data_IF_980945052737
#
_entry.id   IF_980945052737
#
_cell.length_a   1.000
_cell.length_b   1.000
_cell.length_c   1.000
_cell.angle_alpha   90.00
_cell.angle_beta   90.00
_cell.angle_gamma   90.00
#
_symmetry.space_group_name_H-M   'P 1'
#
loop_
_entity.id
_entity.type
_entity.pdbx_description
1 polymer ?
#
# COMPACT_ATOMS: atom_id res chain seq x y z
N UNK A 1 23.74 2.29 26.13
CA UNK A 1 22.54 2.05 27.04
C UNK A 1 21.38 1.18 25.81
N UNK A 2 21.72 0.41 24.62
CA UNK A 2 20.26 -0.24 23.71
C UNK A 2 20.72 -1.72 24.26
N UNK A 3 21.18 -2.49 25.16
CA UNK A 3 21.27 -4.30 25.17
C UNK A 3 19.86 -4.12 26.11
N UNK A 4 19.37 -3.44 27.02
CA UNK A 4 18.44 -3.88 27.81
C UNK A 4 16.73 -3.75 27.00
N UNK A 5 16.75 -2.75 26.15
CA UNK A 5 15.15 -2.96 25.20
C UNK A 5 14.87 -4.10 25.02
N UNK A 6 16.53 -4.50 23.78
CA UNK A 6 15.72 -5.54 22.87
C UNK A 6 15.57 -6.92 23.79
N UNK A 7 16.11 -7.49 25.28
CA UNK A 7 15.59 -8.39 25.64
C UNK A 7 14.21 -8.16 26.45
N UNK A 8 14.01 -7.26 26.62
CA UNK A 8 12.85 -6.65 27.31
C UNK A 8 11.84 -7.35 26.09
N UNK A 9 11.89 -6.57 24.77
CA UNK A 9 11.28 -7.44 23.77
C UNK A 9 10.85 -8.55 23.65
N UNK A 10 12.11 -9.46 23.48
CA UNK A 10 12.14 -10.26 23.07
C UNK A 10 11.25 -11.75 24.46
N UNK A 11 11.30 -11.12 26.14
CA UNK A 11 10.44 -11.93 26.77
C UNK A 11 9.07 -11.59 26.39
N UNK A 12 8.43 -10.18 26.14
CA UNK A 12 6.94 -10.00 25.82
C UNK A 12 6.59 -10.99 24.72
N UNK A 13 6.93 -10.67 24.14
CA UNK A 13 6.49 -11.53 22.40
C UNK A 13 6.02 -12.73 22.87
N UNK A 14 6.66 -13.28 23.81
CA UNK A 14 6.45 -15.18 24.14
C UNK A 14 5.18 -15.62 24.90
N UNK A 15 4.66 -14.66 25.69
CA UNK A 15 3.66 -14.77 27.05
C UNK A 15 2.36 -13.90 26.68
N UNK A 16 1.82 -14.39 26.50
CA UNK A 16 -0.07 -13.68 26.44
C UNK A 16 0.13 -13.28 27.65
N UNK A 17 0.08 -13.68 28.93
CA UNK A 17 -0.14 -12.94 30.11
C UNK A 17 0.81 -11.82 30.57
N UNK A 18 1.66 -11.63 30.14
CA UNK A 18 2.74 -10.70 30.55
C UNK A 18 2.33 -9.69 29.45
N UNK A 19 1.88 -9.78 28.58
CA UNK A 19 1.30 -8.65 27.54
C UNK A 19 -0.11 -7.77 27.98
N UNK A 20 -0.88 -8.73 28.51
CA UNK A 20 -2.19 -7.87 29.61
C UNK A 20 -1.52 -7.01 30.51
N UNK A 21 -0.46 -7.97 31.56
CA UNK A 21 -0.15 -7.27 33.14
C UNK A 21 0.50 -6.06 32.41
N UNK A 22 1.75 -5.94 31.25
CA UNK A 22 2.05 -4.79 31.04
C UNK A 22 1.00 -3.58 30.62
N UNK A 23 0.09 -4.26 29.65
CA UNK A 23 -1.15 -3.33 29.07
C UNK A 23 -1.79 -2.68 30.25
N UNK A 24 -2.09 -3.39 31.57
CA UNK A 24 -2.89 -2.82 33.33
C UNK A 24 -1.82 -1.85 33.45
N UNK A 25 -0.72 -1.83 33.68
CA UNK A 25 0.58 -1.23 34.02
C UNK A 25 0.81 -0.21 33.69
N UNK A 26 0.59 0.18 32.26
CA UNK A 26 1.62 1.13 31.21
C UNK A 26 0.17 1.87 30.50
N UNK A 27 -0.93 1.26 30.49
CA UNK A 27 -2.10 2.39 29.53
C UNK A 27 -3.07 3.16 30.72
N UNK A 28 -2.97 3.59 32.35
CA UNK A 28 -2.95 4.46 33.24
C UNK A 28 -1.52 5.35 33.12
N UNK A 29 -0.46 5.03 32.38
CA UNK A 29 0.49 5.98 32.88
C UNK A 29 1.29 6.54 30.98
N UNK A 30 0.10 6.36 29.91
CA UNK A 30 0.69 6.81 28.77
C UNK A 30 1.19 8.35 28.59
N UNK A 31 0.21 9.29 29.21
CA UNK A 31 0.96 10.89 29.88
C UNK A 31 2.42 10.86 29.99
N UNK A 32 2.15 9.92 31.44
CA UNK A 32 3.99 10.02 32.12
C UNK A 32 4.75 9.91 31.12
N UNK A 33 4.91 8.24 30.38
CA UNK A 33 5.47 8.06 29.21
C UNK A 33 5.78 9.01 28.30
N UNK A 34 4.75 9.53 27.57
CA UNK A 34 4.64 10.77 26.48
C UNK A 34 5.84 11.99 27.20
N UNK A 35 5.77 12.68 28.44
CA UNK A 35 6.29 13.52 28.60
C UNK A 35 7.87 12.93 29.21
N UNK A 36 8.02 11.94 29.53
CA UNK A 36 9.58 11.19 29.70
C UNK A 36 9.78 11.03 28.32
N UNK A 37 9.13 10.68 27.50
CA UNK A 37 9.67 10.52 25.73
C UNK A 37 10.23 11.78 25.28
N UNK A 38 9.33 12.97 25.45
CA UNK A 38 9.19 14.45 25.13
C UNK A 38 10.50 14.99 25.94
N UNK A 39 10.83 15.00 27.15
CA UNK A 39 11.86 15.55 28.10
C UNK A 39 12.72 14.78 27.92
N UNK A 40 13.51 13.52 28.00
CA UNK A 40 14.64 12.72 28.11
C UNK A 40 14.80 12.30 27.02
N UNK A 41 14.38 12.19 25.85
CA UNK A 41 14.40 11.56 24.52
C UNK A 41 14.68 12.48 23.24
N UNK A 42 13.55 13.03 23.23
CA UNK A 42 13.30 14.31 21.67
C UNK A 42 13.45 15.29 21.97
N UNK A 43 13.22 16.18 22.96
CA UNK A 43 14.06 17.26 23.41
C UNK A 43 15.87 17.38 23.20
N UNK A 44 16.10 16.60 23.89
CA UNK A 44 17.71 16.53 23.67
C UNK A 44 18.70 15.94 22.69
N UNK A 45 17.72 14.90 21.50
CA UNK A 45 17.62 14.47 20.07
C UNK A 45 17.54 15.86 19.21
N UNK A 46 16.45 16.64 19.26
CA UNK A 46 16.11 17.71 18.77
C UNK A 46 17.37 18.89 18.90
N UNK A 47 17.53 18.92 19.78
CA UNK A 47 19.09 19.89 20.25
C UNK A 47 20.52 19.50 19.80
N UNK A 48 20.82 18.65 19.51
CA UNK A 48 21.65 17.66 19.21
C UNK A 48 22.06 17.80 17.50
N UNK A 49 20.69 17.71 17.06
CA UNK A 49 20.14 17.68 15.50
C UNK A 49 20.50 19.19 15.03
N UNK A 50 19.73 20.51 15.82
CA UNK A 50 20.16 21.17 15.63
C UNK A 50 21.66 22.12 15.71
N UNK A 51 22.18 21.48 16.72
CA UNK A 51 23.61 21.71 16.86
C UNK A 51 24.59 21.69 15.10
N UNK A 52 24.08 20.37 14.25
CA UNK A 52 24.53 19.84 13.18
C UNK A 52 24.19 20.31 12.08
N UNK A 53 23.35 21.61 12.22
CA UNK A 53 22.89 22.31 11.10
C UNK A 53 21.15 21.82 10.09
N UNK A 54 20.68 20.95 11.14
CA UNK A 54 19.08 20.14 10.47
C UNK A 54 18.37 20.59 11.46
N UNK A 55 17.35 20.81 10.62
CA UNK A 55 15.99 21.57 11.11
C UNK A 55 15.14 20.67 12.16
N UNK A 56 15.10 19.65 12.29
CA UNK A 56 14.34 19.28 13.46
C UNK A 56 14.76 17.39 13.44
N UNK A 57 13.82 16.60 13.64
CA UNK A 57 13.65 15.05 13.91
C UNK A 57 12.30 14.81 12.98
N UNK A 58 12.49 14.12 12.38
CA UNK A 58 10.84 13.36 11.37
C UNK A 58 11.52 11.56 12.30
N UNK A 59 10.04 11.57 12.57
CA UNK A 59 9.96 10.15 12.72
C UNK A 59 8.97 9.42 11.93
N UNK A 60 8.81 8.05 11.34
CA UNK A 60 8.42 7.64 10.34
C UNK A 60 8.03 6.31 11.65
N UNK A 61 6.62 6.27 11.85
CA UNK A 61 6.38 4.61 12.31
C UNK A 61 5.75 3.92 11.07
N UNK A 62 6.50 3.23 10.86
CA UNK A 62 5.43 1.57 9.69
C UNK A 62 4.79 0.94 10.42
N UNK A 63 4.31 -0.01 9.31
CA UNK A 63 3.69 -1.20 9.58
C UNK A 63 2.36 -1.00 10.63
N UNK A 64 1.82 0.37 10.69
CA UNK A 64 0.70 0.63 11.84
C UNK A 64 -0.88 -0.10 11.11
N UNK A 65 -0.49 -0.16 9.61
CA UNK A 65 -1.49 -0.18 8.66
C UNK A 65 -1.91 -1.54 9.10
N UNK A 66 -0.88 -2.36 9.13
CA UNK A 66 -1.26 -3.69 9.91
C UNK A 66 -2.07 -3.79 11.19
N UNK A 67 -2.48 -3.35 11.45
CA UNK A 67 -3.37 -3.35 12.91
C UNK A 67 -4.28 -4.15 12.70
N UNK A 68 -4.78 -5.30 13.37
CA UNK A 68 -5.92 -6.45 13.03
C UNK A 68 -7.05 -5.16 13.28
N UNK A 69 -8.19 -5.63 12.43
CA UNK A 69 -9.18 -5.08 12.13
C UNK A 69 -10.24 -5.71 13.09
N UNK A 70 -10.14 -5.65 14.49
CA UNK A 70 -10.72 -6.52 15.18
C UNK A 70 -11.67 -5.50 16.41
N UNK A 71 -12.66 -6.13 16.98
CA UNK A 71 -13.22 -5.10 18.07
C UNK A 71 -12.44 -4.68 18.90
N UNK A 72 -12.31 -3.99 19.69
CA UNK A 72 -11.58 -3.75 21.05
C UNK A 72 -12.39 -4.29 22.21
N UNK A 73 -11.86 -5.17 23.04
CA UNK A 73 -12.36 -5.44 24.10
C UNK A 73 -12.88 -4.38 25.02
N UNK A 74 -14.16 -4.42 25.36
CA UNK A 74 -14.75 -3.27 26.43
C UNK A 74 -15.21 -2.24 25.76
N UNK A 75 -15.09 -2.41 23.96
CA UNK A 75 -15.38 -1.05 23.18
C UNK A 75 -16.18 -1.43 21.89
N UNK A 76 -17.04 -0.13 20.78
CA UNK A 76 -17.71 -0.65 20.46
C UNK A 76 -16.72 -0.19 18.98
N UNK A 77 -15.85 0.24 19.22
CA UNK A 77 -14.87 0.73 18.09
C UNK A 77 -13.76 -0.55 18.06
N UNK A 78 -13.02 -0.59 16.57
CA UNK A 78 -11.94 -1.63 16.28
C UNK A 78 -10.94 -1.19 17.04
N UNK A 79 -10.02 -1.66 16.45
CA UNK A 79 -8.45 -1.28 17.29
C UNK A 79 -8.09 -0.26 16.90
N UNK A 80 -8.05 -0.26 14.75
CA UNK A 80 -7.45 0.71 14.41
C UNK A 80 -8.41 2.44 14.92
N UNK A 81 -9.72 2.25 15.42
CA UNK A 81 -10.37 3.91 15.44
C UNK A 81 -10.02 3.66 17.03
N UNK A 82 -9.42 3.48 17.77
CA UNK A 82 -9.65 3.07 19.35
C UNK A 82 -7.63 3.50 19.20
N UNK A 83 -6.67 3.30 18.26
CA UNK A 83 -5.63 3.61 18.61
C UNK A 83 -5.77 4.76 17.62
N UNK A 84 -6.22 5.28 16.16
CA UNK A 84 -5.79 6.49 15.63
C UNK A 84 -6.58 7.76 16.02
N UNK A 85 -7.82 7.27 16.22
CA UNK A 85 -9.21 8.27 16.49
C UNK A 85 -9.32 8.67 18.40
N UNK A 86 -9.72 7.35 18.80
CA UNK A 86 -9.49 7.61 20.28
C UNK A 86 -7.98 8.12 20.68
N UNK A 87 -6.86 7.61 20.43
CA UNK A 87 -5.61 7.88 21.16
C UNK A 87 -4.45 8.66 20.06
N UNK A 88 -5.74 9.35 18.80
CA UNK A 88 -5.17 9.83 18.24
C UNK A 88 -4.35 11.45 18.90
N UNK A 89 -4.89 11.56 19.98
CA UNK A 89 -4.36 12.93 20.55
C UNK A 89 -2.88 12.42 21.16
N UNK A 90 -3.10 11.67 21.73
CA UNK A 90 -1.66 11.73 22.47
C UNK A 90 -0.14 10.93 21.38
N UNK A 91 -1.07 9.99 20.19
CA UNK A 91 0.32 10.08 18.91
C UNK A 91 0.49 10.74 18.95
N UNK A 92 -0.09 12.74 18.42
CA UNK A 92 -0.06 13.90 18.32
C UNK A 92 1.20 14.77 19.31
N UNK A 93 1.09 14.02 20.55
CA UNK A 93 1.73 14.90 21.66
C UNK A 93 2.82 14.46 21.58
N UNK A 94 3.42 13.66 21.09
CA UNK A 94 5.01 13.29 20.69
C UNK A 94 5.99 14.64 20.06
N UNK A 95 6.87 15.48 20.42
CA UNK A 95 7.30 16.43 20.19
C UNK A 95 8.33 16.49 18.74
N UNK A 96 7.94 15.66 17.90
CA UNK A 96 8.66 15.83 16.87
C UNK A 96 7.74 15.84 15.72
N UNK A 97 8.29 15.81 14.02
CA UNK A 97 7.64 15.14 12.65
C UNK A 97 7.43 13.98 12.95
N UNK A 98 5.84 13.71 13.03
CA UNK A 98 5.48 12.44 12.80
C UNK A 98 4.72 11.63 11.80
N UNK A 99 5.37 10.89 10.93
CA UNK A 99 4.41 10.45 9.67
C UNK A 99 4.26 8.69 10.65
N UNK A 100 2.95 8.23 10.25
CA UNK A 100 2.32 7.02 10.53
C UNK A 100 1.56 5.97 9.21
N UNK A 101 2.14 5.41 8.94
CA UNK A 101 1.15 4.76 7.99
C UNK A 101 -0.57 4.28 9.21
N UNK A 102 -1.14 4.05 8.45
CA UNK A 102 -3.01 3.80 8.48
C UNK A 102 -3.33 2.60 8.05
N UNK A 103 -4.30 2.07 8.49
CA UNK A 103 -4.90 0.71 8.23
C UNK A 103 -5.80 1.40 7.15
N UNK A 104 -6.12 1.02 6.25
CA UNK A 104 -6.96 1.06 4.48
C UNK A 104 -7.95 1.35 5.37
N UNK A 105 -8.80 0.65 5.48
CA UNK A 105 -10.37 0.84 6.09
C UNK A 105 -10.52 1.97 6.86
N UNK A 106 -9.27 2.72 7.63
CA UNK A 106 -9.78 3.82 8.21
C UNK A 106 -10.21 5.09 6.89
N UNK A 107 -9.27 4.78 6.09
CA UNK A 107 -9.36 5.91 5.05
C UNK A 107 -10.69 6.07 4.42
N UNK A 108 -11.82 4.99 4.52
CA UNK A 108 -13.01 4.95 4.16
C UNK A 108 -13.99 4.66 5.14
N UNK A 109 -13.50 4.77 6.29
CA UNK A 109 -14.65 4.71 7.52
C UNK A 109 -15.34 5.97 8.00
N UNK A 110 -16.49 5.90 8.51
CA UNK A 110 -17.35 6.98 8.89
C UNK A 110 -16.55 7.94 9.72
N UNK A 111 -15.32 7.45 10.95
CA UNK A 111 -14.36 8.36 11.43
C UNK A 111 -13.69 9.10 10.90
N UNK A 112 -13.37 8.98 9.52
CA UNK A 112 -11.81 9.63 8.61
C UNK A 112 -12.10 10.78 9.27
N UNK A 113 -13.04 11.81 9.49
CA UNK A 113 -12.79 13.08 9.13
C UNK A 113 -12.59 13.59 10.85
N UNK A 114 -12.68 12.76 11.79
CA UNK A 114 -12.39 12.88 13.60
C UNK A 114 -10.80 12.24 13.05
N UNK A 115 -10.46 11.28 12.53
CA UNK A 115 -9.16 10.84 12.58
C UNK A 115 -8.36 11.81 11.58
N UNK A 116 -8.36 12.80 10.25
CA UNK A 116 -8.21 13.86 10.49
C UNK A 116 -8.20 15.27 11.03
N UNK A 117 -8.83 15.24 12.32
CA UNK A 117 -9.00 16.33 12.82
C UNK A 117 -7.72 16.31 13.97
N UNK A 118 -7.15 14.81 14.42
CA UNK A 118 -6.88 14.42 15.35
C UNK A 118 -5.82 14.68 14.95
N UNK A 119 -4.83 14.00 13.73
CA UNK A 119 -4.06 13.36 12.80
C UNK A 119 -2.58 14.69 12.05
N UNK A 120 -3.72 14.89 11.41
CA UNK A 120 -3.61 16.37 10.15
C UNK A 120 -4.37 15.29 9.07
N UNK A 121 -3.54 15.94 8.22
CA UNK A 121 -4.44 15.38 6.47
C UNK A 121 -3.75 13.72 5.77
N UNK A 122 -4.20 13.33 5.84
CA UNK A 122 -4.27 11.33 5.57
C UNK A 122 -3.50 11.74 4.03
N UNK A 123 -2.59 11.38 3.95
CA UNK A 123 -2.22 11.25 2.07
C UNK A 123 -2.17 9.64 1.84
N UNK A 124 -2.73 9.48 0.65
CA UNK A 124 -3.02 8.48 -0.16
C UNK A 124 -1.83 8.55 -1.57
N UNK A 125 -1.37 7.30 -1.77
CA UNK A 125 -0.72 7.09 -2.49
C UNK A 125 -1.20 6.04 -4.15
N UNK A 126 -1.90 6.59 -4.82
CA UNK A 126 -2.71 5.98 -5.29
C UNK A 126 -2.01 5.08 -6.76
N UNK A 127 -2.44 4.33 -7.43
CA UNK A 127 -1.84 3.53 -8.22
C UNK A 127 -1.21 4.49 -9.72
N UNK A 128 -0.10 4.24 -10.18
CA UNK A 128 0.32 5.11 -11.24
C UNK A 128 -0.46 4.86 -12.20
N UNK A 129 -1.20 5.71 -13.08
CA UNK A 129 -2.10 5.38 -14.20
C UNK A 129 -1.44 4.90 -15.39
N UNK A 130 -1.84 4.38 -16.20
CA UNK A 130 -1.83 3.23 -17.33
C UNK A 130 -2.51 4.01 -18.27
N UNK A 131 -3.93 4.19 -17.91
CA UNK A 131 -4.94 4.88 -18.40
C UNK A 131 -5.73 6.02 -17.73
N UNK A 132 -6.22 6.76 -18.58
CA UNK A 132 -7.37 7.34 -18.23
C UNK A 132 -8.73 6.90 -17.85
N UNK A 133 -9.61 8.18 -17.03
CA UNK A 133 -11.23 7.56 -16.97
C UNK A 133 -11.88 6.85 -18.05
N UNK A 134 -11.60 7.95 -19.55
CA UNK A 134 -12.21 7.21 -20.31
C UNK A 134 -11.78 6.44 -20.80
N UNK A 135 -10.51 5.65 -20.82
CA UNK A 135 -10.05 4.19 -21.33
C UNK A 135 -8.48 4.82 -21.91
N UNK A 136 -8.78 6.08 -22.33
CA UNK A 136 -7.19 6.16 -23.19
C UNK A 136 -5.95 6.04 -22.60
N UNK A 137 -5.13 5.80 -23.32
CA UNK A 137 -4.26 5.33 -22.80
C UNK A 137 -3.21 6.60 -22.52
N UNK A 138 -2.41 5.92 -21.42
CA UNK A 138 -1.64 7.24 -20.44
C UNK A 138 -0.22 7.03 -20.49
N UNK A 139 0.53 7.32 -21.74
CA UNK A 139 2.10 6.82 -21.72
C UNK A 139 2.80 7.19 -20.84
N UNK A 140 2.88 8.64 -19.87
CA UNK A 140 3.77 9.17 -18.74
C UNK A 140 4.16 8.11 -18.10
N UNK A 141 2.68 7.63 -17.77
CA UNK A 141 2.28 6.71 -16.25
C UNK A 141 3.29 5.07 -16.79
N UNK A 142 2.61 4.97 -18.34
CA UNK A 142 3.83 3.73 -18.57
C UNK A 142 5.20 3.98 -18.39
N UNK A 143 5.83 5.00 -19.01
CA UNK A 143 6.98 4.72 -19.42
C UNK A 143 7.74 5.27 -18.09
N UNK A 144 6.85 6.04 -17.01
CA UNK A 144 7.76 5.59 -15.51
C UNK A 144 7.60 4.30 -14.97
N UNK A 145 6.96 3.62 -15.03
CA UNK A 145 6.57 1.81 -14.67
C UNK A 145 7.77 1.38 -15.69
N UNK A 146 7.70 1.71 -16.95
CA UNK A 146 9.13 1.29 -17.65
C UNK A 146 10.71 1.57 -16.90
N UNK A 147 10.87 2.79 -16.49
CA UNK A 147 11.58 3.34 -15.97
C UNK A 147 12.16 2.23 -14.19
N UNK A 148 11.32 2.37 -13.63
CA UNK A 148 10.73 1.50 -12.58
C UNK A 148 11.74 -0.11 -12.62
N UNK A 149 11.38 -0.62 -13.89
CA UNK A 149 12.12 -1.69 -14.20
C UNK A 149 13.84 -1.56 -14.62
N UNK A 150 13.61 -0.41 -15.27
CA UNK A 150 14.98 -0.39 -16.15
C UNK A 150 16.21 0.27 -14.88
N UNK A 151 15.50 0.89 -13.91
CA UNK A 151 16.16 1.69 -12.85
C UNK A 151 17.11 0.29 -11.89
N UNK A 152 16.54 -0.64 -12.04
CA UNK A 152 17.00 -1.67 -11.21
C UNK A 152 18.00 -2.38 -12.03
N UNK A 153 17.86 -3.10 -13.04
CA UNK A 153 18.54 -3.22 -14.05
C UNK A 153 19.65 -2.53 -14.31
N UNK A 154 19.72 -1.25 -14.74
CA UNK A 154 20.96 -1.02 -14.88
C UNK A 154 20.94 0.63 -13.96
N UNK A 155 20.98 0.71 -12.88
CA UNK A 155 21.18 1.92 -11.87
C UNK A 155 22.57 2.69 -12.18
N UNK A 156 23.50 2.45 -12.59
CA UNK A 156 24.84 3.04 -13.51
C UNK A 156 24.85 4.10 -14.20
N UNK A 157 23.29 3.40 -14.83
CA UNK A 157 22.83 3.96 -16.48
C UNK A 157 22.35 5.38 -16.02
N UNK A 158 22.29 6.50 -16.95
CA UNK A 158 21.27 7.67 -16.89
C UNK A 158 19.87 7.24 -17.51
N UNK A 159 19.02 8.01 -17.08
CA UNK A 159 17.86 7.52 -17.11
C UNK A 159 17.38 7.63 -18.88
N UNK A 160 17.63 8.92 -19.48
CA UNK A 160 17.39 8.17 -20.76
C UNK A 160 17.97 7.81 -21.71
N UNK A 161 19.33 6.62 -20.96
CA UNK A 161 19.61 5.96 -21.55
C UNK A 161 19.55 4.34 -21.73
N UNK A 162 18.51 4.19 -20.30
CA UNK A 162 18.65 2.91 -20.01
C UNK A 162 17.38 1.68 -20.80
N UNK A 163 16.55 2.82 -21.56
CA UNK A 163 15.78 2.10 -22.64
C UNK A 163 16.86 0.89 -24.00
N UNK A 164 18.21 1.52 -24.06
CA UNK A 164 18.66 0.64 -24.93
C UNK A 164 19.16 -0.93 -24.99
N UNK A 165 19.36 -0.93 -23.07
CA UNK A 165 19.23 -2.54 -22.61
C UNK A 165 17.77 -2.55 -22.05
N UNK A 166 16.77 -2.83 -23.18
CA UNK A 166 15.32 -3.69 -22.97
C UNK A 166 15.82 -5.05 -23.49
N UNK A 167 16.48 -5.00 -24.80
CA UNK A 167 17.14 -6.23 -25.23
C UNK A 167 17.81 -7.31 -24.60
N UNK A 168 18.18 -6.55 -23.52
CA UNK A 168 19.21 -7.52 -22.51
C UNK A 168 18.42 -8.20 -21.58
N UNK A 169 17.03 -7.41 -21.29
CA UNK A 169 15.91 -7.90 -19.65
C UNK A 169 14.86 -8.82 -20.70
N UNK A 170 14.58 -8.90 -21.77
CA UNK A 170 13.65 -9.16 -22.57
C UNK A 170 13.91 -9.66 -24.24
N UNK A 171 13.52 -10.51 -24.38
CA UNK A 171 13.63 -10.82 -25.63
C UNK A 171 12.85 -10.25 -26.64
N UNK A 172 11.53 -9.68 -26.26
CA UNK A 172 11.00 -9.05 -27.57
C UNK A 172 10.72 -7.31 -26.43
N UNK A 173 11.05 -6.34 -26.68
CA UNK A 173 10.89 -5.49 -25.75
C UNK A 173 9.19 -5.25 -25.66
N UNK A 174 8.35 -5.60 -26.27
CA UNK A 174 7.27 -5.69 -26.13
C UNK A 174 6.60 -5.79 -24.72
N UNK A 175 7.43 -6.91 -24.37
CA UNK A 175 6.81 -7.81 -23.25
C UNK A 175 7.05 -6.83 -21.86
N UNK A 176 8.08 -6.20 -21.97
CA UNK A 176 8.43 -4.51 -21.05
C UNK A 176 6.85 -3.98 -20.68
N UNK A 177 6.33 -3.66 -22.12
CA UNK A 177 4.83 -2.60 -21.72
C UNK A 177 3.57 -3.52 -21.69
N UNK A 178 4.05 -4.75 -21.82
CA UNK A 178 2.58 -5.70 -21.67
C UNK A 178 3.06 -5.81 -20.34
N UNK A 179 3.96 -6.44 -19.30
CA UNK A 179 4.41 -6.30 -18.26
C UNK A 179 3.44 -4.90 -16.86
N UNK A 180 4.30 -3.82 -18.18
CA UNK A 180 3.89 -2.31 -16.97
C UNK A 180 2.03 -2.68 -17.41
N UNK A 181 1.63 -3.11 -18.60
CA UNK A 181 -0.03 -3.01 -18.69
C UNK A 181 -0.48 -3.60 -17.63
N UNK A 182 -0.22 -5.05 -17.70
CA UNK A 182 -0.94 -6.10 -16.87
C UNK A 182 -0.38 -5.54 -15.27
N UNK A 183 0.44 -4.92 -14.59
CA UNK A 183 0.25 -4.66 -13.27
C UNK A 183 -0.86 -3.52 -13.06
N UNK A 184 -1.24 -3.11 -13.46
CA UNK A 184 -2.11 -1.89 -13.62
C UNK A 184 -1.65 -0.60 -12.78
N UNK A 185 -0.61 -0.35 -13.16
CA UNK A 185 0.25 0.86 -12.32
C UNK A 185 0.53 0.60 -11.17
N UNK A 186 0.26 -1.00 -10.31
CA UNK A 186 0.26 -1.25 -8.64
C UNK A 186 2.02 -1.95 -9.09
N UNK A 187 2.97 -0.95 -8.81
CA UNK A 187 4.20 -1.14 -8.26
C UNK A 187 5.04 -2.34 -7.67
N UNK A 188 3.98 -3.00 -6.65
CA UNK A 188 4.68 -4.20 -5.94
C UNK A 188 3.76 -5.33 -7.10
N UNK A 189 2.89 -5.14 -7.65
CA UNK A 189 2.39 -6.52 -8.82
C UNK A 189 3.64 -6.54 -9.79
N UNK A 190 3.76 -5.28 -10.20
CA UNK A 190 5.08 -5.26 -11.34
C UNK A 190 6.18 -6.12 -10.96
N UNK A 191 6.58 -5.57 -9.96
CA UNK A 191 8.19 -6.01 -9.71
C UNK A 191 8.16 -7.90 -9.20
N UNK A 192 6.59 -8.31 -8.83
CA UNK A 192 6.16 -9.75 -8.15
C UNK A 192 6.27 -10.68 -9.19
N UNK A 193 5.77 -9.89 -10.65
CA UNK A 193 5.40 -10.72 -11.95
C UNK A 193 7.00 -10.80 -12.43
N UNK A 194 7.61 -9.67 -12.27
CA UNK A 194 8.86 -9.89 -12.53
C UNK A 194 9.95 -10.46 -12.28
N UNK A 195 9.72 -10.29 -10.28
CA UNK A 195 10.47 -11.85 -9.39
C UNK A 195 10.46 -13.00 -9.80
N UNK A 196 9.03 -13.30 -9.79
CA UNK A 196 7.92 -14.71 -10.53
C UNK A 196 9.44 -14.83 -11.66
N UNK A 197 9.83 -14.36 -12.95
CA UNK A 197 10.02 -14.71 -14.09
C UNK A 197 11.80 -14.80 -13.70
N UNK A 198 12.41 -13.95 -13.39
CA UNK A 198 13.84 -14.05 -12.39
C UNK A 198 14.25 -15.10 -11.55
N UNK A 199 13.58 -15.69 -10.66
CA UNK A 199 13.04 -17.17 -10.24
C UNK A 199 13.20 -18.23 -11.15
N UNK A 200 13.28 -18.39 -12.13
CA UNK A 200 13.26 -19.40 -12.93
C UNK A 200 14.03 -19.66 -13.82
N UNK A 201 15.22 -18.56 -14.85
CA UNK A 201 15.88 -18.15 -15.75
C UNK A 201 16.67 -16.47 -15.33
N UNK A 202 17.60 -16.77 -15.73
CA UNK A 202 18.52 -15.06 -16.18
C UNK A 202 17.58 -14.28 -16.95
N UNK A 203 17.82 -13.20 -17.15
CA UNK A 203 17.63 -13.06 -18.70
C UNK A 203 18.34 -13.17 -19.65
N UNK A 204 17.61 -12.82 -20.90
CA UNK A 204 16.75 -12.35 -21.58
C UNK A 204 14.99 -13.04 -20.94
N UNK A 205 14.18 -12.41 -20.37
CA UNK A 205 13.10 -13.13 -19.97
C UNK A 205 11.99 -13.03 -21.56
N UNK A 206 11.38 -14.63 -21.92
CA UNK A 206 10.42 -14.60 -22.87
C UNK A 206 9.63 -14.32 -22.72
N UNK A 207 8.28 -14.19 -23.58
CA UNK A 207 7.32 -14.32 -23.56
C UNK A 207 6.74 -15.63 -22.65
N UNK A 208 6.66 -16.39 -23.07
CA UNK A 208 6.52 -18.02 -22.72
C UNK A 208 6.50 -17.40 -20.93
N UNK A 209 7.44 -16.99 -20.75
CA UNK A 209 8.06 -16.92 -19.16
C UNK A 209 7.26 -16.01 -17.85
N UNK A 210 6.90 -15.12 -19.07
CA UNK A 210 6.19 -13.62 -18.53
C UNK A 210 4.75 -14.00 -18.63
N UNK A 211 4.23 -14.31 -19.59
CA UNK A 211 2.91 -15.17 -19.77
C UNK A 211 2.29 -16.37 -18.41
N UNK A 212 3.28 -17.08 -18.42
CA UNK A 212 3.23 -18.01 -17.25
C UNK A 212 2.82 -17.28 -15.91
N UNK A 213 4.05 -16.51 -15.79
CA UNK A 213 3.97 -15.96 -13.78
C UNK A 213 2.66 -14.88 -14.21
N UNK A 214 2.33 -14.33 -15.27
CA UNK A 214 1.31 -13.54 -15.17
C UNK A 214 -0.29 -14.29 -14.94
N UNK A 215 -0.22 -15.87 -16.06
CA UNK A 215 -1.30 -16.57 -15.95
C UNK A 215 -1.52 -17.59 -14.22
N UNK A 216 -0.23 -17.53 -13.74
CA UNK A 216 0.26 -17.77 -12.24
C UNK A 216 -0.76 -16.75 -11.10
N UNK A 217 -0.42 -15.85 -11.27
CA UNK A 217 -1.03 -14.26 -10.43
C UNK A 217 -2.30 -14.47 -10.86
N UNK A 218 -3.14 -14.09 -11.99
CA UNK A 218 -3.89 -14.19 -12.00
C UNK A 218 -4.87 -15.55 -11.44
N UNK A 219 -4.41 -16.38 -11.93
CA UNK A 219 -5.49 -17.83 -11.26
C UNK A 219 -4.99 -17.83 -9.70
N UNK A 220 -3.77 -17.68 -8.81
CA UNK A 220 -3.80 -16.97 -7.29
C UNK A 220 -4.88 -16.30 -7.12
N UNK A 221 -5.09 -15.38 -7.73
CA UNK A 221 -6.08 -13.89 -7.34
C UNK A 221 -7.28 -14.45 -7.59
N UNK A 222 -7.57 -15.02 -8.77
CA UNK A 222 -9.20 -15.19 -8.94
C UNK A 222 -9.63 -16.63 -8.68
N UNK A 223 -8.78 -17.31 -7.92
CA UNK A 223 -9.46 -18.44 -6.68
C UNK A 223 -10.16 -17.92 -5.41
N UNK A 224 -9.47 -16.87 -4.74
CA UNK A 224 -9.83 -16.34 -3.60
C UNK A 224 -11.11 -15.37 -3.72
N UNK A 225 -11.79 -15.28 -5.04
CA UNK A 225 -12.91 -14.40 -5.30
C UNK A 225 -14.16 -15.23 -5.42
N UNK A 226 -14.97 -14.90 -4.37
CA UNK A 226 -16.44 -15.45 -3.71
C UNK A 226 -17.43 -15.32 -5.40
N UNK A 227 -18.77 -15.47 -5.42
CA UNK A 227 -19.58 -14.76 -6.35
C UNK A 227 -19.97 -13.51 -5.72
N UNK A 228 -20.26 -13.21 -4.37
CA UNK A 228 -20.90 -11.96 -4.25
C UNK A 228 -19.52 -10.64 -4.38
N UNK A 229 -18.38 -10.98 -4.32
CA UNK A 229 -16.91 -10.52 -4.78
C UNK A 229 -17.19 -10.05 -6.00
N UNK A 230 -17.64 -11.04 -6.89
CA UNK A 230 -17.38 -10.73 -8.34
C UNK A 230 -18.55 -9.86 -8.55
N UNK A 231 -20.05 -9.69 -7.94
CA UNK A 231 -21.10 -8.86 -8.30
C UNK A 231 -20.47 -7.54 -7.89
N UNK A 232 -19.40 -7.26 -6.97
CA UNK A 232 -19.01 -5.96 -6.48
C UNK A 232 -18.47 -5.40 -7.73
N UNK A 233 -17.41 -6.47 -8.17
CA UNK A 233 -16.37 -6.34 -9.18
C UNK A 233 -17.20 -5.75 -10.58
N UNK A 234 -17.99 -6.64 -10.65
CA UNK A 234 -18.93 -5.91 -11.85
C UNK A 234 -19.76 -4.35 -12.18
N UNK A 235 -19.92 -3.95 -10.81
CA UNK A 235 -20.28 -3.02 -10.53
C UNK A 235 -19.32 -2.12 -10.80
N UNK A 236 -18.28 -2.12 -10.67
CA UNK A 236 -16.81 -1.59 -10.38
C UNK A 236 -16.56 -1.25 -11.66
N UNK A 237 -16.87 -2.20 -13.14
CA UNK A 237 -16.34 -2.39 -14.21
C UNK A 237 -17.60 -1.11 -14.57
N UNK A 238 -18.59 -0.96 -14.28
CA UNK A 238 -19.68 -0.38 -14.65
C UNK A 238 -19.95 1.34 -14.16
N UNK A 239 -19.40 1.40 -13.30
CA UNK A 239 -19.80 2.52 -12.54
C UNK A 239 -18.11 3.60 -12.30
N UNK A 240 -17.33 2.48 -12.36
CA UNK A 240 -15.37 3.24 -11.91
C UNK A 240 -15.67 3.77 -10.90
N UNK A 241 -16.33 2.97 -9.82
CA UNK A 241 -16.46 3.90 -8.22
C UNK A 241 -16.49 2.62 -7.30
N UNK A 242 -16.09 3.02 -5.94
CA UNK A 242 -16.46 1.77 -4.75
C UNK A 242 -17.02 2.33 -3.75
N UNK A 243 -18.29 2.04 -3.49
CA UNK A 243 -18.95 2.25 -2.38
C UNK A 243 -19.29 1.60 -0.46
N UNK A 244 -18.73 2.51 -0.04
CA UNK A 244 -19.20 1.78 1.20
C UNK A 244 -18.21 0.87 1.76
N UNK A 245 -17.40 0.86 3.36
CA UNK A 245 -16.20 0.70 4.27
C UNK A 245 -16.00 -0.95 3.90
N UNK A 246 -17.17 -1.65 3.61
CA UNK A 246 -17.03 -3.05 3.37
C UNK A 246 -16.36 -3.50 1.83
N UNK A 247 -17.02 -2.88 1.02
CA UNK A 247 -16.82 -2.66 -0.36
C UNK A 247 -15.63 -2.17 -0.77
N UNK A 248 -14.73 -1.08 -0.46
CA UNK A 248 -13.26 -0.18 -0.13
C UNK A 248 -12.60 -1.37 0.63
N UNK A 249 -13.11 -2.05 1.98
CA UNK A 249 -12.00 -3.08 2.69
C UNK A 249 -11.96 -4.76 1.55
N UNK A 250 -12.79 -4.78 1.42
CA UNK A 250 -12.93 -6.23 0.39
C UNK A 250 -12.30 -5.93 -1.18
N UNK A 251 -12.32 -5.06 -1.84
CA UNK A 251 -11.77 -4.96 -3.50
C UNK A 251 -10.24 -4.36 -3.21
N UNK A 252 -10.21 -3.57 -2.51
CA UNK A 252 -8.60 -2.80 -2.38
C UNK A 252 -7.64 -3.45 -1.58
N UNK A 253 -8.22 -3.88 -0.70
CA UNK A 253 -7.31 -5.18 0.19
C UNK A 253 -6.80 -6.07 -0.32
N UNK A 254 -7.58 -6.99 -1.17
CA UNK A 254 -7.63 -8.27 -1.81
C UNK A 254 -6.99 -8.03 -3.49
N UNK A 255 -6.55 -6.25 -3.60
CA UNK A 255 -6.17 -6.12 -4.67
C UNK A 255 -6.73 -6.28 -6.19
N UNK A 256 -8.48 -6.95 -5.99
CA UNK A 256 -9.55 -6.76 -6.97
C UNK A 256 -9.21 -5.92 -7.63
N UNK A 257 -9.09 -4.51 -7.32
CA UNK A 257 -9.37 -3.04 -8.01
C UNK A 257 -8.72 -2.23 -7.66
N UNK A 258 -8.36 -1.55 -8.24
CA UNK A 258 -6.96 -0.58 -8.01
C UNK A 258 -7.54 1.25 -8.38
N UNK A 259 -7.44 1.84 -7.17
CA UNK A 259 -7.63 3.20 -6.94
C UNK A 259 -6.76 4.32 -7.99
N UNK A 260 -7.32 5.28 -8.85
CA UNK A 260 -6.27 6.07 -9.15
C UNK A 260 -6.96 7.41 -8.64
N UNK A 261 -6.42 8.21 -9.42
CA UNK A 261 -6.36 9.79 -8.76
C UNK A 261 -5.80 10.48 -9.91
N UNK A 262 -6.38 11.31 -10.51
CA UNK A 262 -6.47 12.37 -11.34
C UNK A 262 -6.73 13.82 -10.44
N UNK A 263 -5.63 15.09 -11.03
CA UNK A 263 -6.15 15.82 -10.26
C UNK A 263 -7.16 17.26 -10.61
N UNK A 264 -7.48 16.82 -11.53
CA UNK A 264 -8.50 17.21 -12.38
C UNK A 264 -10.46 16.40 -12.68
N UNK A 265 -10.07 15.40 -12.86
CA UNK A 265 -10.96 14.26 -12.88
C UNK A 265 -11.37 13.58 -12.06
N UNK A 266 -10.49 13.93 -10.28
CA UNK A 266 -10.85 13.04 -9.33
C UNK A 266 -10.60 11.65 -9.46
N UNK A 267 -11.14 10.61 -8.52
CA UNK A 267 -10.59 9.58 -7.98
C UNK A 267 -11.36 8.66 -8.46
N UNK A 268 -11.25 7.53 -9.57
CA UNK A 268 -11.57 6.27 -10.15
C UNK A 268 -11.04 4.58 -10.06
N UNK A 269 -12.10 3.82 -10.25
CA UNK A 269 -11.61 2.71 -9.61
C UNK A 269 -11.51 2.27 -11.18
N UNK A 270 -11.09 0.79 -10.99
CA UNK A 270 -10.64 -0.04 -11.99
C UNK A 270 -10.35 -1.34 -11.55
N UNK A 271 -10.83 -2.51 -12.54
CA UNK A 271 -10.40 -4.02 -11.88
C UNK A 271 -8.86 -3.91 -12.30
N UNK A 272 -8.22 -4.82 -11.51
CA UNK A 272 -7.29 -5.28 -11.81
C UNK A 272 -6.92 -5.82 -12.79
N UNK A 273 -5.85 -5.71 -13.71
CA UNK A 273 -5.59 -6.46 -15.29
C UNK A 273 -5.73 -7.67 -15.19
N UNK A 274 -5.27 -8.53 -15.16
CA UNK A 274 -5.11 -9.70 -14.50
C UNK A 274 -6.39 -10.72 -14.17
N UNK A 275 -6.89 -9.95 -13.80
CA UNK A 275 -8.59 -10.51 -13.36
C UNK A 275 -9.21 -10.01 -14.68
N UNK A 276 -9.17 -8.94 -15.66
CA UNK A 276 -9.63 -9.40 -17.45
C UNK A 276 -9.05 -9.99 -17.96
N UNK A 277 -8.34 -10.81 -17.38
CA UNK A 277 -8.07 -11.87 -18.35
C UNK A 277 -8.75 -13.26 -18.14
N UNK A 278 -9.36 -13.41 -17.17
CA UNK A 278 -10.27 -14.91 -16.96
C UNK A 278 -11.22 -14.82 -17.30
N UNK A 279 -11.64 -16.21 -17.36
CA UNK A 279 -13.40 -16.75 -17.90
C UNK A 279 -14.57 -15.69 -17.76
N UNK A 280 -14.17 -15.70 -16.29
CA UNK A 280 -15.26 -15.17 -15.96
C UNK A 280 -15.51 -13.59 -16.08
N UNK A 281 -14.74 -13.25 -15.69
CA UNK A 281 -14.55 -11.38 -16.38
C UNK A 281 -14.98 -11.30 -17.42
N UNK A 282 -14.88 -12.12 -18.95
CA UNK A 282 -14.42 -11.97 -20.15
C UNK A 282 -16.29 -12.65 -20.17
N UNK A 283 -17.08 -13.47 -19.59
CA UNK A 283 -18.46 -13.83 -19.54
C UNK A 283 -19.38 -12.87 -19.19
N UNK A 284 -18.92 -11.89 -18.09
CA UNK A 284 -20.04 -10.57 -17.80
C UNK A 284 -20.56 -10.09 -18.65
N UNK A 285 -21.63 -9.50 -18.59
CA UNK A 285 -22.42 -8.61 -19.91
C UNK A 285 -21.67 -7.03 -20.01
N UNK A 286 -21.25 -7.09 -20.71
CA UNK A 286 -20.20 -5.69 -21.22
C UNK A 286 -20.89 -4.66 -21.39
N UNK A 287 -21.15 -4.03 -20.59
CA UNK A 287 -22.08 -2.51 -20.21
C UNK A 287 -20.87 -1.63 -21.36
N UNK A 288 -21.41 -1.61 -22.36
CA UNK A 288 -20.08 -1.13 -23.81
C UNK A 288 -18.93 0.18 -23.29
N UNK A 289 -18.34 0.31 -23.29
CA UNK A 289 -17.33 1.13 -24.10
C UNK A 289 -16.59 0.14 -25.20
N UNK A 290 -16.90 0.03 -26.28
CA UNK A 290 -16.74 -0.30 -27.58
C UNK A 290 -16.24 0.96 -28.09
N UNK A 291 -14.94 1.14 -28.89
CA UNK A 291 -14.16 2.35 -29.30
C UNK A 291 -14.07 3.49 -28.53
#
# INVERSE_FOLDING_TARGET
MSFGIGELTGAVRNQAGLRSLLRQYLEPRVNQMLEVINSELLGPAQAKLQQRGKQGLVVIVDNLDRVDNRQKEGSKRTLPEYLFVDRGDQLRQLQCHMIYTIPLNLAFSNEFELLKNRLGDVKRLPMIPIQRQDGSDFAEGIDLLKQMVLARAFPDVEAGERSQGIDQIFDDPMMLERLCRISGGHSRNLLRILRRCLEEDDPPITQDCLERAIREQRDDLSLAITDDEWALIQQVTQQQKVSGEEGHHTLLRSLFVFEYDDPTEGRWFTVNPVLRETKKFRSLPNSGHQV
#
